data_IF_101176886996
#
_entry.id   IF_101176886996
#
_cell.length_a   1.000
_cell.length_b   1.000
_cell.length_c   1.000
_cell.angle_alpha   90.00
_cell.angle_beta   90.00
_cell.angle_gamma   90.00
#
_symmetry.space_group_name_H-M   'P 1'
#
loop_
_entity.id
_entity.type
_entity.pdbx_description
1 polymer ?
#
# COMPACT_ATOMS: atom_id res chain seq x y z
N UNK A 1 0.84 -15.84 25.85
CA UNK A 1 1.39 -15.29 25.22
C UNK A 1 -0.07 -14.61 24.64
N UNK A 2 -0.09 -14.13 23.98
CA UNK A 2 -0.87 -13.44 22.77
C UNK A 2 0.02 -12.72 22.14
N UNK A 3 0.29 -13.95 20.75
CA UNK A 3 1.53 -13.49 20.06
C UNK A 3 1.32 -13.02 18.71
N UNK A 4 0.09 -12.31 18.64
CA UNK A 4 -0.67 -11.61 17.29
C UNK A 4 -1.81 -10.66 17.56
N UNK A 5 -1.43 -9.42 17.14
CA UNK A 5 -2.59 -8.21 17.81
C UNK A 5 -3.91 -8.68 17.18
N UNK A 6 -4.92 -8.76 17.63
CA UNK A 6 -6.43 -8.90 17.46
C UNK A 6 -7.10 -8.12 16.27
N UNK A 7 -6.53 -7.06 15.77
CA UNK A 7 -6.79 -6.08 14.75
C UNK A 7 -6.08 -6.98 13.64
N UNK A 8 -4.59 -7.89 13.50
CA UNK A 8 -4.42 -8.20 12.14
C UNK A 8 -4.36 -9.69 12.07
N UNK A 9 -5.65 -10.05 13.52
CA UNK A 9 -6.02 -11.77 13.25
C UNK A 9 -7.63 -11.28 12.54
N UNK A 10 -8.11 -10.05 12.79
CA UNK A 10 -9.85 -9.85 12.09
C UNK A 10 -9.19 -9.55 10.58
N UNK A 11 -8.21 -8.74 10.42
CA UNK A 11 -7.71 -8.43 8.61
C UNK A 11 -7.63 -9.54 8.37
N UNK A 12 -6.23 -10.22 9.04
CA UNK A 12 -6.10 -11.42 7.93
C UNK A 12 -7.42 -12.70 7.95
N UNK A 13 -8.21 -12.39 8.65
CA UNK A 13 -9.39 -13.37 8.49
C UNK A 13 -10.30 -12.88 7.40
N UNK A 14 -10.48 -11.50 7.54
CA UNK A 14 -11.34 -10.86 6.68
C UNK A 14 -10.60 -11.16 4.96
N UNK A 15 -9.51 -10.65 4.73
CA UNK A 15 -8.74 -11.13 3.50
C UNK A 15 -8.34 -12.83 2.97
N UNK A 16 -8.75 -13.78 4.13
CA UNK A 16 -8.74 -15.14 4.00
C UNK A 16 -10.04 -15.55 2.92
N UNK A 17 -11.00 -15.06 3.70
CA UNK A 17 -12.40 -15.30 3.08
C UNK A 17 -12.43 -14.67 1.48
N UNK A 18 -12.31 -12.99 1.39
CA UNK A 18 -12.08 -12.93 -0.10
C UNK A 18 -11.36 -13.64 -0.56
N UNK A 19 -9.89 -13.94 -0.76
CA UNK A 19 -9.44 -14.81 -1.55
C UNK A 19 -9.77 -16.43 -1.84
N UNK A 20 -10.57 -16.93 -0.67
CA UNK A 20 -10.28 -18.08 -0.62
C UNK A 20 -12.20 -18.09 -1.33
N UNK A 21 -12.83 -17.69 -1.07
CA UNK A 21 -14.92 -17.69 -0.85
C UNK A 21 -15.08 -16.71 -2.35
N UNK A 22 -14.89 -15.51 -2.25
CA UNK A 22 -15.43 -14.63 -3.47
C UNK A 22 -14.32 -14.78 -3.77
N UNK A 23 -13.27 -14.70 -4.41
CA UNK A 23 -11.81 -14.71 -5.26
C UNK A 23 -12.01 -16.45 -5.96
N UNK A 24 -12.05 -17.17 -5.04
CA UNK A 24 -11.66 -18.19 -5.09
C UNK A 24 -10.29 -19.01 -5.33
N UNK A 25 -9.42 -18.70 -4.81
CA UNK A 25 -7.77 -18.50 -5.04
C UNK A 25 -7.45 -20.49 -4.67
N UNK A 26 -6.93 -20.83 -5.82
CA UNK A 26 -6.77 -22.13 -5.84
C UNK A 26 -5.94 -22.59 -4.65
N UNK A 27 -4.85 -22.19 -4.38
CA UNK A 27 -4.20 -21.87 -2.96
C UNK A 27 -3.93 -20.96 -2.62
N UNK A 28 -4.28 -21.13 -0.89
CA UNK A 28 -3.73 -19.93 0.27
C UNK A 28 -3.55 -20.92 1.29
N UNK A 29 -2.37 -20.35 1.46
CA UNK A 29 -1.50 -21.03 3.04
C UNK A 29 -1.08 -19.46 3.99
N UNK A 30 -1.32 -19.84 5.43
CA UNK A 30 -0.90 -19.03 6.11
C UNK A 30 -0.26 -18.72 6.82
N UNK A 31 0.93 -17.84 7.35
CA UNK A 31 2.47 -17.63 7.84
C UNK A 31 1.75 -16.56 8.74
N UNK A 32 2.93 -16.71 9.81
CA UNK A 32 2.72 -15.57 10.81
C UNK A 32 4.56 -15.43 10.91
N UNK A 33 5.07 -14.15 10.79
CA UNK A 33 6.21 -13.93 10.72
C UNK A 33 6.06 -13.05 12.31
N UNK A 34 7.42 -14.24 13.35
CA UNK A 34 7.26 -13.76 14.48
C UNK A 34 8.11 -12.56 15.39
N UNK A 35 9.03 -11.78 13.88
CA UNK A 35 9.73 -11.00 14.19
C UNK A 35 9.25 -9.75 13.68
N UNK A 36 8.27 -9.42 12.70
CA UNK A 36 7.87 -8.33 12.41
C UNK A 36 6.07 -8.39 13.13
N UNK A 37 5.89 -9.83 13.57
CA UNK A 37 4.09 -9.30 13.90
C UNK A 37 3.36 -9.34 12.75
N UNK A 38 3.86 -10.04 11.88
CA UNK A 38 3.05 -10.17 10.68
C UNK A 38 2.24 -11.65 10.37
N UNK A 39 0.86 -11.41 10.11
CA UNK A 39 0.14 -12.36 9.38
C UNK A 39 -0.09 -12.29 8.20
N UNK A 40 0.34 -13.20 7.16
CA UNK A 40 0.21 -13.25 5.50
C UNK A 40 0.18 -14.15 5.17
N UNK A 41 -0.28 -14.60 3.71
CA UNK A 41 -0.38 -15.27 3.19
C UNK A 41 0.21 -15.85 2.06
N UNK A 42 1.05 -17.03 1.22
CA UNK A 42 1.16 -17.36 -0.06
C UNK A 42 0.39 -17.88 -0.54
N UNK A 43 0.15 -17.68 -1.97
CA UNK A 43 -1.23 -18.49 -2.76
C UNK A 43 -0.72 -17.60 -3.90
N UNK A 44 -1.45 -18.80 -4.97
CA UNK A 44 -1.88 -18.55 -6.23
C UNK A 44 -3.62 -18.06 -6.55
N UNK A 45 -4.05 -17.23 -7.64
CA UNK A 45 -5.17 -17.60 -8.21
C UNK A 45 -5.82 -18.69 -8.83
N UNK A 46 -5.08 -19.33 -9.51
CA UNK A 46 -5.23 -20.44 -10.24
C UNK A 46 -3.65 -21.13 -10.45
N UNK A 47 -3.94 -22.38 -11.14
CA UNK A 47 -3.33 -23.46 -10.78
C UNK A 47 -1.77 -23.23 -11.81
N UNK A 48 -1.83 -22.80 -12.62
CA UNK A 48 -0.96 -22.46 -13.85
C UNK A 48 -0.25 -20.93 -13.06
N UNK A 49 -0.72 -19.94 -12.13
CA UNK A 49 -0.13 -18.57 -11.87
C UNK A 49 1.14 -18.94 -10.96
N UNK A 50 2.41 -17.95 -10.71
CA UNK A 50 2.99 -18.19 -9.86
C UNK A 50 2.59 -17.80 -8.14
N UNK A 51 3.45 -18.13 -7.49
CA UNK A 51 2.94 -18.14 -6.25
C UNK A 51 2.99 -16.32 -6.03
N UNK A 52 2.10 -15.66 -4.79
CA UNK A 52 1.99 -14.51 -4.82
C UNK A 52 2.41 -14.32 -2.75
N UNK A 53 2.76 -13.48 -2.54
CA UNK A 53 2.60 -13.22 -0.64
C UNK A 53 1.04 -12.43 -0.83
N UNK A 54 0.62 -12.60 0.48
CA UNK A 54 -0.88 -11.41 0.57
C UNK A 54 0.15 -10.44 2.07
N UNK A 55 -0.04 -9.82 1.86
CA UNK A 55 0.06 -9.05 3.47
C UNK A 55 -1.12 -8.04 3.87
N UNK A 56 -1.95 -8.00 4.47
CA UNK A 56 -2.79 -7.33 5.05
C UNK A 56 -2.49 -6.35 6.00
N UNK A 57 -3.04 -5.15 5.92
CA UNK A 57 -2.80 -3.95 6.21
C UNK A 57 -3.91 -2.97 6.80
N UNK A 58 -3.38 -2.31 7.60
CA UNK A 58 -4.38 -1.52 7.74
C UNK A 58 -4.58 -0.30 6.94
N UNK A 59 -5.48 0.61 6.29
CA UNK A 59 -5.02 2.05 5.53
C UNK A 59 -4.39 3.13 6.67
N UNK A 60 -4.51 3.11 8.00
CA UNK A 60 -3.97 3.63 9.18
C UNK A 60 -2.72 3.18 9.41
N UNK A 61 -1.78 1.93 8.87
CA UNK A 61 -1.08 1.44 9.42
C UNK A 61 0.90 1.95 8.28
N UNK A 62 1.82 2.48 9.09
CA UNK A 62 2.65 3.15 8.16
C UNK A 62 3.51 1.87 8.27
N UNK A 63 4.31 1.83 7.45
CA UNK A 63 5.31 0.94 6.87
C UNK A 63 6.65 1.79 6.49
N UNK A 64 7.78 1.32 6.83
CA UNK A 64 8.92 1.84 7.02
C UNK A 64 9.65 1.62 5.29
N UNK A 65 9.83 2.72 4.69
CA UNK A 65 10.61 2.83 3.81
C UNK A 65 11.47 1.11 3.31
N UNK A 66 12.05 1.07 4.70
CA UNK A 66 13.44 -0.37 4.61
C UNK A 66 12.17 -1.33 4.87
N UNK A 67 10.70 -1.44 4.99
CA UNK A 67 10.17 -2.67 5.46
C UNK A 67 9.48 -2.96 3.73
N UNK A 68 9.17 -1.48 2.95
CA UNK A 68 8.22 -1.64 1.61
C UNK A 68 9.22 -2.22 0.65
N UNK A 69 10.93 -1.46 0.79
CA UNK A 69 11.29 -1.89 -0.01
C UNK A 69 12.42 -3.23 0.47
N UNK A 70 12.31 -3.76 1.43
CA UNK A 70 12.85 -5.42 1.67
C UNK A 70 11.44 -6.28 1.56
N UNK A 71 9.92 -5.86 1.56
CA UNK A 71 8.65 -6.67 1.66
C UNK A 71 8.98 -7.99 1.48
N UNK A 72 8.99 -8.47 0.22
CA UNK A 72 8.80 -9.78 0.23
C UNK A 72 10.44 -10.18 0.38
N UNK A 73 11.82 -9.85 0.59
CA UNK A 73 12.77 -10.66 1.44
C UNK A 73 12.57 -10.93 2.59
N UNK A 74 11.85 -10.18 3.21
CA UNK A 74 11.39 -10.01 4.87
C UNK A 74 9.95 -11.33 5.15
N UNK A 75 9.10 -11.15 3.78
CA UNK A 75 8.37 -12.32 4.27
C UNK A 75 8.74 -13.53 3.52
N UNK A 76 9.91 -13.69 2.88
CA UNK A 76 10.05 -14.81 2.11
C UNK A 76 11.21 -15.65 3.22
N UNK A 77 11.96 -14.25 4.07
CA UNK A 77 12.68 -15.25 5.42
C UNK A 77 11.97 -15.37 6.34
N UNK A 78 10.55 -15.59 6.28
CA UNK A 78 9.14 -16.42 7.86
C UNK A 78 9.19 -16.88 6.79
N UNK A 79 9.29 -17.71 5.95
CA UNK A 79 8.78 -18.73 5.75
C UNK A 79 9.70 -20.10 5.60
N UNK A 80 8.82 -21.52 6.02
CA UNK A 80 10.30 -22.67 6.03
C UNK A 80 10.76 -22.68 4.83
N UNK A 81 12.07 -23.26 5.51
CA UNK A 81 13.35 -23.62 4.43
C UNK A 81 12.90 -24.66 3.50
N UNK A 82 11.81 -25.21 3.78
CA UNK A 82 11.25 -26.46 2.38
C UNK A 82 10.94 -25.61 1.54
N UNK A 83 10.12 -24.79 1.67
CA UNK A 83 9.11 -23.45 0.36
C UNK A 83 9.80 -23.55 -0.54
N UNK A 84 9.94 -23.55 -1.43
CA UNK A 84 10.61 -23.28 -2.75
C UNK A 84 10.11 -23.20 -3.69
N UNK A 85 8.81 -22.65 -3.72
CA UNK A 85 7.84 -22.08 -4.52
C UNK A 85 8.36 -20.85 -5.34
N UNK A 86 8.34 -20.47 -6.77
CA UNK A 86 8.51 -19.54 -7.46
C UNK A 86 7.43 -18.65 -6.98
N UNK A 87 7.62 -17.31 -6.18
CA UNK A 87 7.34 -16.12 -5.60
C UNK A 87 7.54 -14.66 -6.51
N UNK A 88 6.51 -14.91 -7.38
CA UNK A 88 6.76 -13.51 -8.27
C UNK A 88 6.64 -12.14 -7.61
N UNK A 89 5.42 -11.43 -6.54
CA UNK A 89 5.43 -10.50 -6.11
C UNK A 89 4.85 -10.36 -4.89
N UNK A 90 4.09 -9.13 -4.34
CA UNK A 90 3.56 -9.31 -2.95
C UNK A 90 2.23 -8.00 -3.79
N UNK A 91 1.32 -8.69 -2.58
CA UNK A 91 0.18 -7.76 -2.86
C UNK A 91 -0.69 -7.52 -1.47
N UNK A 92 -0.80 -6.05 -1.50
CA UNK A 92 -0.89 -5.32 0.18
C UNK A 92 -2.41 -5.27 -0.28
N UNK A 93 -2.79 -6.06 0.81
CA UNK A 93 -4.19 -6.07 1.18
C UNK A 93 -4.86 -4.98 2.15
N UNK A 94 -5.28 -3.84 1.75
CA UNK A 94 -5.21 -2.60 2.29
C UNK A 94 -6.83 -2.63 2.65
N UNK A 95 -7.09 -2.87 4.64
CA UNK A 95 -8.42 -2.37 4.88
C UNK A 95 -8.70 -1.41 5.70
N UNK A 96 -9.63 -0.59 5.28
CA UNK A 96 -10.37 0.40 6.06
C UNK A 96 -10.77 0.04 6.82
N UNK A 97 -11.48 1.08 8.07
CA UNK A 97 -11.90 0.99 9.18
C UNK A 97 -13.89 0.23 8.95
N UNK A 98 -13.80 0.22 7.78
CA UNK A 98 -15.02 -0.04 7.36
C UNK A 98 -15.22 -1.45 6.51
N UNK A 99 -14.30 -2.28 6.70
CA UNK A 99 -13.85 -3.16 6.31
C UNK A 99 -13.73 -3.66 4.72
N UNK A 100 -13.63 -2.22 4.10
CA UNK A 100 -13.35 -2.15 2.62
C UNK A 100 -11.84 -2.87 2.41
N UNK A 101 -11.72 -3.74 1.37
CA UNK A 101 -10.57 -4.33 0.81
C UNK A 101 -10.24 -3.81 -0.62
N UNK A 102 -9.31 -2.88 -0.16
CA UNK A 102 -8.17 -2.61 -1.62
C UNK A 102 -7.12 -3.18 -2.08
N UNK A 103 -6.74 -3.92 -2.75
CA UNK A 103 -5.52 -5.32 -3.25
C UNK A 103 -4.58 -4.05 -4.08
N UNK A 104 -3.57 -4.10 -3.70
CA UNK A 104 -2.03 -2.81 -4.37
C UNK A 104 -1.20 -3.88 -4.62
N UNK A 105 -1.19 -4.17 -6.16
CA UNK A 105 0.32 -5.07 -6.55
C UNK A 105 1.70 -4.16 -5.99
N UNK A 106 2.34 -4.46 -5.01
CA UNK A 106 3.55 -4.67 -5.01
C UNK A 106 4.62 -5.63 -5.51
N UNK A 107 5.27 -4.94 -6.91
CA UNK A 107 6.30 -5.35 -7.42
C UNK A 107 7.88 -4.79 -7.06
N UNK A 108 8.96 -5.64 -6.65
CA UNK A 108 9.89 -4.64 -6.26
C UNK A 108 10.62 -4.12 -7.47
N UNK A 109 10.73 -2.65 -7.66
CA UNK A 109 11.13 -2.00 -8.86
C UNK A 109 10.08 -0.82 -8.80
N UNK A 110 10.74 0.52 -8.66
CA UNK A 110 10.16 1.61 -8.81
C UNK A 110 9.33 1.78 -9.55
N UNK A 111 7.82 2.48 -10.09
CA UNK A 111 7.70 2.31 -11.29
C UNK A 111 8.73 3.23 -11.75
N UNK A 112 8.70 2.36 -13.21
CA UNK A 112 9.41 3.30 -14.50
C UNK A 112 8.15 4.27 -14.47
N UNK A 113 8.35 5.67 -14.18
CA UNK A 113 7.22 6.59 -14.92
C UNK A 113 8.08 6.67 -15.75
N UNK A 114 7.91 5.99 -17.03
CA UNK A 114 7.74 6.62 -18.50
C UNK A 114 7.08 8.02 -18.06
N UNK A 115 7.72 9.05 -18.35
CA UNK A 115 7.53 10.52 -19.14
C UNK A 115 6.94 9.59 -20.42
N UNK A 116 5.51 10.83 -20.83
CA UNK A 116 4.83 10.65 -22.01
C UNK A 116 5.98 11.43 -23.39
N UNK A 117 6.60 10.13 -24.23
CA UNK A 117 7.62 10.95 -24.86
C UNK A 117 6.83 11.99 -25.89
N UNK A 118 7.22 13.26 -25.55
CA UNK A 118 7.06 14.54 -25.48
C UNK A 118 8.30 15.06 -26.71
N UNK A 119 8.12 14.13 -27.87
CA UNK A 119 8.55 14.20 -29.19
C UNK A 119 9.97 15.46 -29.07
N UNK A 120 10.85 14.68 -29.56
CA UNK A 120 12.07 15.79 -30.05
C UNK A 120 11.68 16.73 -31.00
N UNK A 121 12.36 17.87 -30.56
CA UNK A 121 12.41 18.88 -31.46
C UNK A 121 14.25 19.06 -31.25
N UNK A 122 14.68 18.82 -32.35
CA UNK A 122 16.21 19.29 -32.41
C UNK A 122 16.94 20.94 -31.81
N UNK A 123 17.86 20.92 -31.28
CA UNK A 123 19.04 21.59 -31.54
C UNK A 123 20.12 22.18 -30.41
N UNK A 124 21.01 20.93 -31.06
CA UNK A 124 22.26 21.51 -30.36
C UNK A 124 22.60 22.65 -29.91
N UNK A 125 23.43 23.14 -28.45
CA UNK A 125 24.45 23.80 -28.60
C UNK A 125 24.82 24.17 -27.15
N UNK A 126 26.01 22.98 -26.44
CA UNK A 126 26.83 24.01 -25.11
C UNK A 126 26.37 24.13 -23.81
N UNK A 127 26.97 23.59 -22.62
CA UNK A 127 26.22 23.74 -21.35
C UNK A 127 26.23 25.64 -20.75
N UNK A 128 25.39 26.35 -20.74
CA UNK A 128 25.04 27.49 -19.79
C UNK A 128 24.89 27.21 -18.35
N UNK A 129 25.69 27.09 -17.44
CA UNK A 129 24.99 27.16 -16.11
C UNK A 129 24.78 28.21 -15.80
N UNK A 130 23.15 28.20 -15.41
CA UNK A 130 22.40 29.23 -14.62
C UNK A 130 21.63 29.06 -13.38
N UNK A 131 21.83 30.16 -12.71
CA UNK A 131 21.41 29.73 -11.41
C UNK A 131 19.97 30.35 -11.53
N UNK A 132 18.57 29.73 -10.96
CA UNK A 132 17.53 30.26 -10.92
C UNK A 132 17.33 30.35 -9.42
N UNK A 133 16.86 31.63 -8.96
CA UNK A 133 16.84 32.13 -7.43
C UNK A 133 15.33 31.29 -6.81
N UNK A 134 16.11 31.33 -5.65
CA UNK A 134 15.07 31.14 -4.47
C UNK A 134 14.07 32.29 -4.37
N UNK A 135 12.73 31.54 -4.59
CA UNK A 135 11.22 32.71 -4.83
C UNK A 135 10.88 31.26 -4.88
N UNK A 136 10.58 30.23 -4.08
CA UNK A 136 9.11 29.74 -3.67
C UNK A 136 8.86 29.32 -2.18
N UNK A 137 8.90 30.08 -1.64
CA UNK A 137 8.53 29.85 -0.19
C UNK A 137 7.25 30.98 0.65
N UNK A 138 6.49 31.82 -0.08
CA UNK A 138 5.76 32.97 0.00
C UNK A 138 4.38 32.97 -0.12
N UNK A 139 3.99 31.52 -1.54
CA UNK A 139 2.69 31.65 -2.08
C UNK A 139 1.77 30.58 -1.31
N UNK A 140 2.16 29.68 -0.46
CA UNK A 140 1.49 28.89 0.79
C UNK A 140 1.36 28.94 2.32
N UNK A 141 1.32 30.58 2.26
CA UNK A 141 1.40 31.05 3.69
C UNK A 141 -0.57 31.96 3.93
N UNK A 142 -0.76 32.10 2.90
CA UNK A 142 -1.97 33.19 2.76
C UNK A 142 -3.32 32.09 2.11
N UNK A 143 -3.57 31.03 2.14
CA UNK A 143 -4.67 29.88 2.58
C UNK A 143 -5.26 29.65 3.92
N UNK A 144 -4.56 30.08 4.60
CA UNK A 144 -4.89 29.73 6.32
C UNK A 144 -5.46 31.22 6.92
N UNK A 145 -6.56 31.53 6.33
CA UNK A 145 -6.90 32.88 7.04
C UNK A 145 -8.42 33.37 6.20
N UNK A 146 -9.55 32.30 6.14
CA UNK A 146 -10.68 32.94 6.18
C UNK A 146 -11.84 32.10 7.34
N UNK A 147 -11.60 32.15 8.53
CA UNK A 147 -11.82 31.80 9.52
C UNK A 147 -13.87 32.90 9.61
N UNK A 148 -14.89 32.29 9.04
CA UNK A 148 -15.80 33.24 9.29
C UNK A 148 -17.21 32.50 8.74
N UNK A 149 -17.76 31.61 9.35
CA UNK A 149 -19.35 31.36 9.82
C UNK A 149 -19.48 30.41 10.64
N UNK A 150 -19.01 31.19 11.93
CA UNK A 150 -19.92 30.57 12.85
C UNK A 150 -21.32 31.29 12.74
N UNK A 151 -21.96 30.40 12.90
CA UNK A 151 -23.36 30.16 14.16
C UNK A 151 -24.47 29.06 13.36
N UNK A 152 -24.58 28.03 14.63
CA UNK A 152 -25.35 27.36 14.44
C UNK A 152 -26.40 27.74 15.40
N UNK A 153 -27.92 27.54 14.99
CA UNK A 153 -28.86 27.73 16.22
C UNK A 153 -30.51 27.62 15.30
N UNK A 154 -30.97 26.46 15.90
CA UNK A 154 -32.27 26.19 15.73
C UNK A 154 -33.12 27.28 16.64
N UNK A 155 -34.58 27.18 15.92
CA UNK A 155 -35.68 27.23 16.75
C UNK A 155 -36.76 27.20 15.72
N UNK A 156 -37.76 26.70 15.90
CA UNK A 156 -39.28 26.18 15.46
C UNK A 156 -39.99 27.63 15.16
N UNK A 157 -40.94 27.85 14.54
CA UNK A 157 -42.45 27.90 14.34
C UNK A 157 -43.39 27.78 12.83
N UNK A 158 -44.12 27.59 13.12
CA UNK A 158 -45.14 27.58 11.52
C UNK A 158 -46.27 26.93 12.40
N UNK A 159 -47.37 27.97 12.48
CA UNK A 159 -48.67 28.06 13.61
C UNK A 159 -48.38 28.12 15.46
#
# INVERSE_FOLDING_TARGET
MNLCNPKQKAFAQRVYFDLKICRKWSKLNVYFDETNKWIFFLGKQSDDQPFVFVLPMSCDEQLSVDDLFNLKSKLSLALPSDITENIESVLMAIIANDFTLGYFNFTLGLPIVTMPDILQSETSSKPTVSIIDNEFTDEIKNEITDDRWTTTNTNTTWD
#
